data_IF_611444279620
#
_entry.id   IF_611444279620
#
_cell.length_a   1.000
_cell.length_b   1.000
_cell.length_c   1.000
_cell.angle_alpha   90.00
_cell.angle_beta   90.00
_cell.angle_gamma   90.00
#
_symmetry.space_group_name_H-M   'P 1'
#
loop_
_entity.id
_entity.type
_entity.pdbx_description
1 polymer ?
#
# COMPACT_ATOMS: atom_id res chain seq x y z
N UNK A 1 11.30 -24.86 -0.59
CA UNK A 1 10.65 -23.72 -1.36
C UNK A 1 12.01 -22.40 -0.61
N UNK A 2 11.53 -21.36 -1.55
CA UNK A 2 11.80 -19.62 -1.20
C UNK A 2 10.75 -19.03 -1.10
N UNK A 3 11.19 -18.69 0.63
CA UNK A 3 9.72 -17.91 1.32
C UNK A 3 10.31 -16.76 1.42
N UNK A 4 9.37 -15.51 1.02
CA UNK A 4 9.27 -14.17 1.87
C UNK A 4 8.20 -13.96 2.69
N UNK A 5 7.92 -13.17 3.85
CA UNK A 5 6.81 -12.87 4.72
C UNK A 5 6.52 -11.79 4.28
N UNK A 6 4.89 -11.31 5.09
CA UNK A 6 4.58 -9.97 5.41
C UNK A 6 3.54 -10.32 6.22
N UNK A 7 3.13 -10.33 7.21
CA UNK A 7 2.37 -10.35 8.22
C UNK A 7 2.29 -10.79 9.66
N UNK A 8 3.78 -10.69 10.05
CA UNK A 8 4.46 -11.02 11.59
C UNK A 8 3.84 -9.70 12.20
N UNK A 9 3.37 -9.10 11.54
CA UNK A 9 2.37 -7.65 12.40
C UNK A 9 1.12 -8.31 12.38
N UNK A 10 0.47 -9.14 11.79
CA UNK A 10 -0.84 -9.20 12.14
C UNK A 10 -1.69 -9.47 13.87
N UNK A 11 -2.43 -8.20 14.17
CA UNK A 11 -3.10 -7.99 15.59
C UNK A 11 -3.31 -9.58 16.58
N UNK A 12 -3.06 -10.84 15.86
CA UNK A 12 -3.48 -11.63 16.28
C UNK A 12 -1.75 -12.26 17.25
N UNK A 13 -0.53 -11.58 17.04
CA UNK A 13 0.39 -12.03 17.25
C UNK A 13 0.74 -10.94 18.74
N UNK A 14 1.40 -11.18 19.59
CA UNK A 14 1.55 -9.60 20.28
C UNK A 14 3.18 -9.29 20.15
N UNK A 15 4.30 -9.86 19.68
CA UNK A 15 5.29 -9.44 19.31
C UNK A 15 5.92 -9.55 17.34
N UNK A 16 6.36 -9.11 17.00
CA UNK A 16 6.83 -9.56 15.40
C UNK A 16 7.98 -10.98 15.73
N UNK A 17 8.45 -10.84 16.69
CA UNK A 17 9.21 -12.33 16.63
C UNK A 17 8.36 -13.29 16.89
N UNK A 18 7.67 -13.32 17.55
CA UNK A 18 6.30 -14.61 17.48
C UNK A 18 5.81 -14.92 16.29
N UNK A 19 5.40 -13.60 15.52
CA UNK A 19 4.54 -13.74 14.27
C UNK A 19 5.73 -14.32 13.31
N UNK A 20 6.95 -14.11 13.24
CA UNK A 20 8.24 -14.80 12.49
C UNK A 20 7.95 -16.17 13.01
N UNK A 21 8.25 -16.52 14.35
CA UNK A 21 8.56 -18.02 14.59
C UNK A 21 7.40 -18.58 14.48
N UNK A 22 5.91 -18.10 14.46
CA UNK A 22 4.61 -18.56 13.86
C UNK A 22 4.58 -19.20 12.51
N UNK A 23 5.33 -18.05 11.65
CA UNK A 23 4.36 -18.02 10.65
C UNK A 23 5.93 -19.10 9.92
N UNK A 24 7.15 -19.11 10.40
CA UNK A 24 8.09 -19.93 9.86
C UNK A 24 7.94 -21.26 10.09
N UNK A 25 7.56 -22.04 11.81
CA UNK A 25 7.02 -23.45 11.67
C UNK A 25 6.21 -23.71 11.22
N UNK A 26 4.82 -22.84 10.59
CA UNK A 26 3.52 -23.12 9.67
C UNK A 26 4.11 -23.81 8.46
N UNK A 27 5.00 -22.85 7.63
CA UNK A 27 5.09 -23.25 6.70
C UNK A 27 5.90 -24.19 6.56
N UNK A 28 6.75 -24.61 7.42
CA UNK A 28 7.58 -25.68 7.95
C UNK A 28 6.89 -27.35 7.93
N UNK A 29 5.80 -26.91 8.29
CA UNK A 29 4.98 -28.11 8.19
C UNK A 29 4.33 -28.97 6.92
N UNK A 30 4.59 -27.66 6.32
CA UNK A 30 3.84 -28.43 4.77
C UNK A 30 5.53 -28.04 3.52
N UNK A 31 6.15 -27.59 4.28
CA UNK A 31 7.39 -27.43 3.48
C UNK A 31 8.43 -27.66 4.13
N UNK A 32 9.41 -28.43 4.66
CA UNK A 32 10.34 -29.35 5.79
C UNK A 32 11.64 -28.35 5.04
N UNK A 33 12.08 -28.34 3.76
CA UNK A 33 13.34 -27.83 3.46
C UNK A 33 12.97 -26.66 3.29
N UNK A 34 12.12 -25.59 3.67
CA UNK A 34 11.97 -23.87 3.18
C UNK A 34 12.94 -23.39 3.69
N UNK A 35 13.52 -22.41 2.51
CA UNK A 35 14.36 -21.37 3.02
C UNK A 35 14.08 -20.02 3.09
N UNK A 36 13.99 -19.06 4.10
CA UNK A 36 13.22 -17.99 4.27
C UNK A 36 14.18 -16.72 4.01
N UNK A 37 13.43 -15.87 2.93
CA UNK A 37 14.81 -14.57 2.66
C UNK A 37 14.46 -13.77 3.54
N UNK A 38 15.29 -12.85 4.00
CA UNK A 38 15.55 -12.31 5.24
C UNK A 38 15.78 -10.65 4.33
N UNK A 39 16.02 -9.43 5.39
CA UNK A 39 15.99 -8.10 5.33
C UNK A 39 17.86 -7.84 4.82
N UNK A 40 18.35 -8.65 5.55
CA UNK A 40 19.52 -8.95 5.25
C UNK A 40 20.40 -9.62 3.77
N UNK A 41 19.19 -9.76 3.20
CA UNK A 41 20.10 -9.64 1.63
C UNK A 41 20.11 -12.02 1.99
N UNK A 42 20.00 -12.59 2.87
CA UNK A 42 20.24 -13.83 2.96
C UNK A 42 18.78 -14.91 3.27
N UNK A 43 19.08 -16.00 2.80
CA UNK A 43 18.66 -17.08 3.19
C UNK A 43 18.42 -17.60 4.53
N UNK A 44 17.66 -18.23 5.40
CA UNK A 44 18.22 -18.77 6.79
C UNK A 44 17.11 -19.69 6.79
N UNK A 45 17.23 -20.78 7.65
CA UNK A 45 16.38 -21.72 7.88
C UNK A 45 15.64 -21.81 9.47
N UNK A 46 16.25 -21.34 9.82
CA UNK A 46 15.62 -21.10 11.51
C UNK A 46 14.89 -19.13 11.04
N UNK A 47 13.88 -19.32 12.58
CA UNK A 47 13.46 -17.95 12.59
C UNK A 47 14.48 -16.79 13.27
N UNK A 48 14.41 -16.12 12.04
CA UNK A 48 15.48 -14.94 12.77
C UNK A 48 15.13 -13.31 12.76
N UNK A 49 15.45 -12.30 13.45
CA UNK A 49 14.48 -10.90 13.34
C UNK A 49 14.20 -10.29 11.77
N UNK A 50 15.66 -11.04 10.84
CA UNK A 50 15.57 -10.05 10.02
C UNK A 50 14.70 -10.82 8.22
N UNK A 51 13.94 -11.92 8.73
CA UNK A 51 12.79 -12.22 8.34
C UNK A 51 12.00 -11.57 8.02
N UNK A 52 11.55 -10.52 9.28
CA UNK A 52 10.21 -9.78 9.45
C UNK A 52 9.87 -8.56 8.20
N UNK A 53 9.09 -8.73 7.64
CA UNK A 53 8.83 -7.93 6.26
C UNK A 53 9.90 -7.62 5.15
N UNK A 54 10.10 -8.96 4.91
CA UNK A 54 11.29 -9.30 3.96
C UNK A 54 10.68 -9.05 1.95
N UNK A 55 9.66 -9.47 1.93
CA UNK A 55 9.16 -9.27 0.64
C UNK A 55 9.56 -8.38 -0.31
N UNK A 56 9.28 -6.86 0.36
CA UNK A 56 9.52 -5.90 -1.00
C UNK A 56 11.39 -5.66 -0.98
N UNK A 57 12.28 -6.55 -0.15
CA UNK A 57 13.43 -6.52 -0.75
C UNK A 57 13.34 -7.54 -1.91
N UNK A 58 13.23 -8.70 -1.71
CA UNK A 58 13.13 -10.25 -2.98
C UNK A 58 12.75 -8.81 -3.72
N UNK A 59 11.58 -8.31 -4.12
CA UNK A 59 11.14 -8.03 -5.47
C UNK A 59 12.35 -6.63 -6.03
N UNK A 60 12.76 -5.90 -5.14
CA UNK A 60 13.90 -5.14 -4.84
C UNK A 60 15.08 -5.99 -5.90
N UNK A 61 15.83 -6.78 -5.08
CA UNK A 61 16.61 -7.77 -5.65
C UNK A 61 16.75 -8.36 -7.48
N UNK A 62 15.02 -8.38 -7.56
CA UNK A 62 14.91 -9.68 -8.85
C UNK A 62 14.71 -8.21 -9.67
N UNK A 63 14.62 -6.57 -9.18
CA UNK A 63 14.21 -5.83 -10.16
C UNK A 63 15.97 -5.02 -10.36
N UNK A 64 16.56 -4.79 -9.31
CA UNK A 64 18.05 -4.59 -9.44
C UNK A 64 19.35 -5.49 -10.56
N UNK A 65 18.68 -6.17 -10.77
CA UNK A 65 19.77 -7.02 -11.66
C UNK A 65 19.53 -6.83 -12.73
N UNK A 66 18.04 -6.37 -13.42
CA UNK A 66 17.14 -6.44 -14.59
C UNK A 66 17.48 -4.54 -14.86
N UNK A 67 17.65 -3.72 -13.83
CA UNK A 67 17.69 -2.12 -13.91
C UNK A 67 18.03 -1.69 -12.37
N UNK A 68 19.60 -1.52 -12.27
CA UNK A 68 19.83 -0.92 -11.25
C UNK A 68 19.61 0.88 -11.19
N UNK A 69 19.29 1.37 -12.51
CA UNK A 69 18.80 2.74 -12.72
C UNK A 69 17.00 3.31 -12.35
N UNK A 70 16.96 1.76 -11.57
CA UNK A 70 15.16 2.12 -11.44
C UNK A 70 14.20 2.47 -9.96
N UNK A 71 13.24 3.06 -9.83
CA UNK A 71 12.79 3.22 -8.92
C UNK A 71 11.43 1.67 -8.85
N UNK A 72 11.55 1.15 -7.84
CA UNK A 72 9.93 0.17 -7.93
C UNK A 72 9.07 1.18 -6.64
N UNK A 73 7.76 1.26 -7.36
CA UNK A 73 6.98 1.88 -6.09
C UNK A 73 6.01 0.56 -6.47
N UNK A 74 5.96 -0.04 -5.55
CA UNK A 74 4.80 -1.21 -5.19
C UNK A 74 3.25 -0.63 -4.32
N UNK A 75 2.47 -0.61 -4.92
CA UNK A 75 1.49 -0.30 -4.09
C UNK A 75 0.30 -1.79 -3.21
N UNK A 76 0.46 -1.84 -2.42
CA UNK A 76 -0.47 -3.30 -2.30
C UNK A 76 -1.58 -2.55 -1.35
N UNK A 77 -2.65 -3.42 -1.05
CA UNK A 77 -3.78 -2.91 0.05
C UNK A 77 -3.56 -1.95 1.03
N UNK A 78 -2.78 -1.78 1.66
CA UNK A 78 -2.62 -1.14 2.89
C UNK A 78 -1.41 0.01 2.69
N UNK A 79 -0.18 -0.38 2.27
CA UNK A 79 1.22 0.81 2.14
C UNK A 79 1.19 0.40 0.45
N UNK A 80 2.44 1.82 0.19
CA UNK A 80 2.90 1.71 -1.27
C UNK A 80 4.55 2.06 -0.59
N UNK A 81 5.41 0.75 -1.20
CA UNK A 81 6.78 0.72 -1.05
C UNK A 81 7.33 1.16 -2.05
N UNK A 82 8.42 2.26 -1.90
CA UNK A 82 8.74 2.74 -3.19
C UNK A 82 10.77 2.58 -2.33
N UNK A 83 11.36 2.10 -3.53
CA UNK A 83 12.54 1.27 -3.22
C UNK A 83 13.42 1.84 -4.55
N UNK A 84 14.41 2.60 -4.13
CA UNK A 84 15.62 2.52 -5.07
C UNK A 84 15.96 1.29 -5.33
N UNK A 85 16.44 1.26 -6.80
CA UNK A 85 17.23 -0.12 -6.98
C UNK A 85 18.83 0.05 -7.57
N UNK A 86 19.32 1.58 -6.97
CA UNK A 86 20.64 1.63 -7.55
C UNK A 86 21.66 1.04 -6.22
N UNK A 87 21.36 0.60 -5.37
CA UNK A 87 22.20 -0.01 -3.97
C UNK A 87 21.49 -1.07 -3.21
N UNK A 88 21.22 -2.13 -3.64
CA UNK A 88 20.50 -3.68 -2.88
C UNK A 88 21.23 -3.23 -1.42
N UNK A 89 22.60 -3.02 -1.20
CA UNK A 89 23.59 -3.29 0.13
C UNK A 89 23.00 -1.88 1.02
N UNK A 90 22.48 -1.04 0.44
CA UNK A 90 22.14 0.20 1.39
C UNK A 90 20.69 0.24 1.89
N UNK A 91 19.70 -0.73 1.51
CA UNK A 91 18.89 -1.46 2.05
C UNK A 91 18.46 -2.47 2.91
N UNK A 92 19.71 -3.44 2.96
CA UNK A 92 19.92 -4.53 4.08
C UNK A 92 19.85 -3.94 5.40
N UNK A 93 18.84 -4.83 6.20
CA UNK A 93 18.38 -4.88 7.44
C UNK A 93 17.65 -3.40 7.59
N UNK A 94 17.34 -2.90 6.74
CA UNK A 94 15.64 -1.72 6.99
C UNK A 94 14.55 -2.58 7.38
N UNK A 95 14.57 -2.07 8.15
CA UNK A 95 12.96 -2.18 8.58
C UNK A 95 11.72 -1.67 8.59
N UNK A 96 10.37 -1.63 8.72
CA UNK A 96 9.35 -0.72 8.33
C UNK A 96 9.32 0.67 8.96
N UNK A 97 9.68 0.24 10.38
CA UNK A 97 10.11 1.84 10.82
C UNK A 97 11.26 2.46 10.13
N UNK A 98 12.74 2.67 9.77
CA UNK A 98 13.31 2.90 9.24
C UNK A 98 13.12 3.68 8.39
N UNK A 99 12.35 2.48 7.19
CA UNK A 99 11.54 2.60 6.40
C UNK A 99 10.76 3.83 6.04
N UNK A 100 9.64 4.22 6.87
CA UNK A 100 8.96 4.90 7.39
C UNK A 100 9.47 6.65 7.04
N UNK A 101 10.61 6.01 8.27
CA UNK A 101 11.19 7.26 8.55
C UNK A 101 12.45 8.11 7.24
N UNK A 102 12.81 6.87 6.21
CA UNK A 102 13.16 7.31 4.90
C UNK A 102 12.95 8.18 3.81
N UNK A 103 11.37 7.62 3.95
CA UNK A 103 10.01 7.99 3.30
C UNK A 103 10.26 6.90 2.32
N UNK A 104 10.94 5.36 2.60
CA UNK A 104 10.52 4.22 1.50
C UNK A 104 9.18 3.33 2.39
N UNK A 105 8.40 3.55 2.75
CA UNK A 105 7.19 3.07 3.12
C UNK A 105 6.52 4.36 3.62
N UNK A 106 5.60 4.20 2.56
CA UNK A 106 3.80 5.74 2.32
C UNK A 106 2.47 4.34 3.12
N UNK A 107 2.32 5.23 4.49
CA UNK A 107 1.33 4.31 4.64
C UNK A 107 -0.21 4.21 4.22
N UNK A 108 -0.22 4.18 2.76
CA UNK A 108 -1.16 4.66 2.37
C UNK A 108 -1.55 3.14 1.06
N UNK A 109 -2.45 2.71 0.72
CA UNK A 109 -2.59 1.78 0.09
C UNK A 109 -3.87 1.61 -0.82
N UNK A 110 -4.36 0.99 -1.75
CA UNK A 110 -5.21 0.99 -2.54
C UNK A 110 -6.76 0.59 -2.14
N UNK A 111 -6.65 -0.18 -0.68
CA UNK A 111 -7.49 -0.65 -0.19
C UNK A 111 -7.98 -0.40 1.13
N UNK A 112 -7.32 -0.46 1.93
CA UNK A 112 -7.52 -0.13 3.41
C UNK A 112 -6.92 1.42 4.50
N UNK A 113 -6.67 2.07 3.25
CA UNK A 113 -6.52 3.77 4.06
C UNK A 113 -7.85 4.38 4.26
N UNK A 114 -7.55 4.94 5.72
CA UNK A 114 -9.14 5.70 6.18
C UNK A 114 -8.62 6.74 5.56
N UNK A 115 -9.94 7.65 4.85
CA UNK A 115 -10.08 8.76 4.28
C UNK A 115 -9.47 9.91 5.43
N UNK A 116 -9.84 10.17 6.50
CA UNK A 116 -9.44 10.83 7.69
C UNK A 116 -7.70 10.76 8.33
N UNK A 117 -7.05 9.88 7.52
CA UNK A 117 -5.37 9.39 8.10
C UNK A 117 -4.83 10.92 6.71
N UNK A 118 -5.36 10.89 5.72
CA UNK A 118 -4.85 11.90 4.46
C UNK A 118 -5.56 13.31 4.49
N UNK A 119 -6.68 12.93 4.65
CA UNK A 119 -7.73 14.26 4.48
C UNK A 119 -8.10 15.06 5.29
N UNK A 120 -7.86 16.23 5.55
CA UNK A 120 -8.19 17.22 7.11
C UNK A 120 -9.37 17.66 6.41
N UNK A 121 -9.59 18.32 5.66
CA UNK A 121 -10.81 18.99 4.53
C UNK A 121 -11.12 19.07 3.34
N UNK A 122 -12.40 18.78 2.51
CA UNK A 122 -12.82 18.74 1.36
C UNK A 122 -13.26 20.15 1.22
N UNK A 123 -13.51 19.75 -0.10
CA UNK A 123 -14.67 21.56 -0.97
C UNK A 123 -16.20 20.72 -0.75
N UNK A 124 -16.67 20.88 -0.74
CA UNK A 124 -18.30 20.60 -0.76
C UNK A 124 -18.86 22.32 -1.03
N UNK A 125 -19.67 22.31 -2.43
CA UNK A 125 -20.37 23.40 -2.83
C UNK A 125 -19.50 24.36 -2.36
N UNK A 126 -18.00 24.83 -2.29
CA UNK A 126 -17.01 25.29 -2.52
C UNK A 126 -16.79 26.01 -1.00
N UNK A 127 -17.16 25.58 0.00
CA UNK A 127 -16.95 25.37 1.16
C UNK A 127 -16.35 24.79 1.79
N UNK A 128 -15.01 25.22 2.44
CA UNK A 128 -13.88 24.02 3.16
C UNK A 128 -14.82 23.21 4.23
N UNK A 129 -15.09 21.78 4.03
CA UNK A 129 -15.42 20.83 4.99
C UNK A 129 -14.64 20.17 6.21
N UNK A 130 -14.58 20.32 7.15
CA UNK A 130 -13.68 19.64 7.92
C UNK A 130 -14.31 18.02 7.93
N UNK A 131 -13.30 17.11 8.12
CA UNK A 131 -13.51 15.59 7.97
C UNK A 131 -13.63 15.08 9.31
N UNK A 132 -14.53 14.23 9.48
CA UNK A 132 -14.84 13.27 10.57
C UNK A 132 -13.46 12.31 11.00
N UNK A 133 -12.84 12.51 12.41
CA UNK A 133 -11.79 11.73 12.59
C UNK A 133 -12.16 9.97 12.78
N UNK A 134 -13.28 9.65 12.49
CA UNK A 134 -14.13 8.44 12.55
C UNK A 134 -13.77 7.28 11.24
N UNK A 135 -13.39 6.18 11.14
CA UNK A 135 -13.00 5.37 10.50
C UNK A 135 -14.55 5.04 9.25
N UNK A 136 -15.04 5.92 9.20
CA UNK A 136 -16.78 5.79 7.94
C UNK A 136 -16.55 5.48 6.65
N UNK A 137 -14.98 5.81 6.14
CA UNK A 137 -14.91 5.08 4.75
C UNK A 137 -13.25 5.09 4.67
N UNK A 138 -13.22 4.02 3.51
CA UNK A 138 -11.57 3.79 3.26
C UNK A 138 -11.05 3.82 2.09
N UNK A 139 -10.06 3.69 1.95
CA UNK A 139 -9.47 3.95 0.53
C UNK A 139 -10.36 3.45 -1.30
N UNK A 140 -10.99 1.93 -0.47
CA UNK A 140 -11.65 1.50 -1.40
C UNK A 140 -13.09 2.01 -2.15
N UNK A 141 -13.43 2.71 -1.05
CA UNK A 141 -14.84 2.99 -1.66
C UNK A 141 -14.25 4.51 -2.79
N UNK A 142 -13.55 5.14 -1.70
CA UNK A 142 -13.24 6.42 -2.97
C UNK A 142 -12.70 5.64 -4.23
N UNK A 143 -11.74 4.42 -4.09
CA UNK A 143 -11.23 4.09 -5.44
C UNK A 143 -12.83 3.68 -6.62
N UNK A 144 -13.49 3.01 -5.44
CA UNK A 144 -14.78 2.35 -6.20
C UNK A 144 -15.47 3.60 -6.96
N UNK A 145 -15.51 4.13 -6.02
CA UNK A 145 -16.79 5.03 -7.17
C UNK A 145 -16.24 6.06 -8.06
N UNK A 146 -15.00 6.24 -8.02
CA UNK A 146 -13.81 6.79 -9.01
C UNK A 146 -13.59 5.94 -10.14
N UNK A 147 -14.01 4.43 -9.83
CA UNK A 147 -13.96 3.80 -11.29
C UNK A 147 -12.08 3.36 -11.44
N UNK A 148 -11.40 3.58 -10.32
CA UNK A 148 -10.04 2.63 -10.18
C UNK A 148 -10.27 1.70 -10.03
N UNK A 149 -10.99 0.90 -9.32
CA UNK A 149 -11.08 -0.40 -9.13
C UNK A 149 -12.61 -0.90 -8.95
N UNK A 150 -12.73 -2.53 -9.60
CA UNK A 150 -14.42 -2.95 -9.65
C UNK A 150 -14.43 -3.45 -8.19
N UNK A 151 -15.82 -4.00 -8.36
CA UNK A 151 -16.42 -4.66 -6.52
C UNK A 151 -15.73 -5.72 -6.55
N UNK A 152 -14.83 -6.22 -7.14
CA UNK A 152 -14.48 -7.81 -7.66
C UNK A 152 -13.14 -7.55 -7.03
N UNK A 153 -12.54 -6.15 -6.82
CA UNK A 153 -10.98 -5.87 -6.39
C UNK A 153 -11.24 -5.35 -4.73
N UNK A 154 -12.25 -4.88 -4.27
CA UNK A 154 -12.53 -4.82 -2.94
C UNK A 154 -12.81 -5.83 -2.24
N UNK A 155 -11.92 -6.59 -1.81
CA UNK A 155 -11.57 -7.53 -1.00
C UNK A 155 -11.54 -7.40 0.73
N UNK A 156 -11.26 -6.32 1.07
CA UNK A 156 -11.03 -5.63 2.69
C UNK A 156 -12.61 -5.93 3.41
N UNK A 157 -13.00 -6.27 4.35
CA UNK A 157 -13.71 -5.82 5.21
C UNK A 157 -14.12 -3.97 4.85
N UNK A 158 -15.23 -3.91 4.88
CA UNK A 158 -15.83 -2.22 5.04
C UNK A 158 -16.56 -2.02 6.54
N UNK A 159 -16.29 -0.71 6.37
CA UNK A 159 -16.21 -0.10 7.93
C UNK A 159 -17.34 -0.10 8.67
N UNK A 160 -18.70 -0.64 7.86
CA UNK A 160 -19.89 -0.67 8.05
C UNK A 160 -20.80 -2.14 8.44
N UNK A 161 -19.26 -2.67 7.78
CA UNK A 161 -19.43 -4.28 7.40
C UNK A 161 -20.94 -4.62 6.49
N UNK A 162 -21.20 -3.49 5.57
CA UNK A 162 -22.26 -3.50 4.32
C UNK A 162 -22.13 -4.03 2.97
N UNK A 163 -22.47 -3.90 2.03
CA UNK A 163 -22.15 -4.28 1.08
C UNK A 163 -21.06 -3.01 0.51
N UNK A 164 -20.46 -3.67 -0.63
CA UNK A 164 -19.21 -3.48 -1.16
C UNK A 164 -19.14 -2.61 -2.49
N UNK A 165 -20.77 -2.34 -2.99
CA UNK A 165 -21.73 -1.63 -4.28
C UNK A 165 -21.44 -0.28 -4.23
N UNK A 166 -21.48 0.26 -5.55
CA UNK A 166 -21.00 2.02 -5.53
C UNK A 166 -22.12 2.41 -4.51
N UNK A 167 -23.55 2.33 -4.76
CA UNK A 167 -24.02 2.94 -3.42
C UNK A 167 -23.97 2.94 -2.19
N UNK A 168 -23.67 2.15 -1.16
CA UNK A 168 -23.06 1.89 -0.09
C UNK A 168 -21.88 2.57 -0.03
N UNK A 169 -20.67 2.36 -0.96
CA UNK A 169 -19.30 3.24 -1.07
C UNK A 169 -19.80 4.68 -0.94
N UNK A 170 -20.81 5.09 -1.70
CA UNK A 170 -21.35 6.64 -1.78
C UNK A 170 -21.95 6.98 -0.34
N UNK A 171 -22.37 6.10 0.37
CA UNK A 171 -23.11 6.82 1.48
C UNK A 171 -21.93 6.39 2.73
N UNK A 172 -21.39 5.76 2.89
CA UNK A 172 -19.45 5.72 3.54
C UNK A 172 -19.14 6.79 3.08
N UNK A 173 -18.94 7.68 1.89
CA UNK A 173 -18.09 8.86 1.93
C UNK A 173 -18.84 10.23 2.44
N UNK A 174 -20.15 10.18 1.90
CA UNK A 174 -21.43 10.94 2.73
C UNK A 174 -20.85 11.20 4.14
N UNK A 175 -20.88 10.07 5.48
CA UNK A 175 -20.16 10.09 6.56
C UNK A 175 -19.21 10.99 6.97
N UNK A 176 -17.95 10.40 6.03
CA UNK A 176 -16.99 11.52 6.40
C UNK A 176 -17.03 13.13 6.78
N UNK A 177 -17.96 13.41 6.19
CA UNK A 177 -18.38 14.56 6.55
C UNK A 177 -19.40 14.75 7.14
N UNK A 178 -19.94 13.94 7.93
CA UNK A 178 -21.63 13.72 8.99
C UNK A 178 -22.44 13.73 8.37
N UNK A 179 -22.70 13.80 7.12
CA UNK A 179 -23.93 14.26 6.39
C UNK A 179 -24.29 12.61 5.47
N UNK A 180 -25.36 12.38 5.21
CA UNK A 180 -25.50 11.12 4.88
C UNK A 180 -25.94 11.62 3.19
N UNK A 181 -26.55 10.50 2.14
CA UNK A 181 -25.77 10.71 0.60
C UNK A 181 -27.33 11.94 0.27
N UNK A 182 -28.97 11.49 0.86
CA UNK A 182 -29.61 12.50 0.58
C UNK A 182 -29.36 13.99 0.62
N UNK A 183 -28.51 14.28 1.48
CA UNK A 183 -28.20 15.31 1.87
C UNK A 183 -26.88 16.32 1.09
N UNK A 184 -26.12 15.34 0.93
CA UNK A 184 -24.80 15.91 0.03
C UNK A 184 -24.93 15.22 -1.45
N UNK A 185 -26.16 14.65 -1.98
CA UNK A 185 -25.72 14.02 -3.34
C UNK A 185 -24.97 13.24 -3.88
N UNK A 186 -25.01 12.34 -4.46
CA UNK A 186 -24.25 11.58 -5.08
C UNK A 186 -22.76 12.62 -5.83
N UNK A 187 -22.93 13.77 -6.42
CA UNK A 187 -21.92 14.71 -6.07
C UNK A 187 -20.78 14.98 -5.14
N UNK A 188 -21.25 15.28 -4.47
CA UNK A 188 -21.02 15.58 -2.86
C UNK A 188 -20.09 14.55 -2.32
N UNK A 189 -20.48 13.13 -2.62
CA UNK A 189 -19.72 11.72 -1.96
C UNK A 189 -18.53 11.85 -3.08
N UNK A 190 -18.60 11.90 -4.16
CA UNK A 190 -17.67 11.79 -5.32
C UNK A 190 -16.47 13.37 -5.27
N UNK A 191 -16.57 14.53 -4.25
CA UNK A 191 -15.86 15.17 -4.33
C UNK A 191 -15.13 14.85 -2.83
N UNK A 192 -15.43 14.42 -2.07
CA UNK A 192 -14.88 13.51 -1.34
C UNK A 192 -14.21 12.68 -1.54
N UNK A 193 -14.33 11.56 -2.38
CA UNK A 193 -13.34 10.41 -2.69
C UNK A 193 -12.62 10.72 -4.13
N UNK A 194 -12.11 12.08 -4.56
CA UNK A 194 -11.86 12.86 -5.35
C UNK A 194 -10.63 13.62 -4.57
N UNK A 195 -11.33 14.78 -3.63
CA UNK A 195 -10.19 14.74 -2.77
C UNK A 195 -9.50 13.84 -1.75
N UNK A 196 -9.64 12.59 -1.69
CA UNK A 196 -9.17 11.68 -1.17
C UNK A 196 -7.69 10.94 -1.82
N UNK A 197 -8.13 10.99 -3.10
CA UNK A 197 -7.57 10.90 -4.23
C UNK A 197 -6.52 11.71 -4.74
N UNK A 198 -6.53 12.88 -4.98
CA UNK A 198 -5.15 14.14 -5.10
C UNK A 198 -4.60 13.83 -3.75
N UNK A 199 -4.93 13.88 -2.63
CA UNK A 199 -4.13 14.26 -1.57
C UNK A 199 -3.17 12.99 -1.23
N UNK A 200 -3.94 11.79 -1.70
CA UNK A 200 -3.02 10.17 -1.88
C UNK A 200 -2.12 10.30 -2.72
N UNK A 201 -2.12 10.71 -3.95
CA UNK A 201 -1.45 10.68 -5.40
C UNK A 201 -0.64 11.91 -4.94
N UNK A 202 -0.38 12.85 -4.32
CA UNK A 202 0.15 13.87 -3.91
C UNK A 202 1.50 13.21 -2.97
N UNK A 203 0.87 12.39 -1.91
CA UNK A 203 1.80 11.55 -0.36
C UNK A 203 2.38 10.75 -1.44
N UNK A 204 2.13 10.04 -1.96
CA UNK A 204 3.03 9.24 -3.33
C UNK A 204 3.95 9.92 -4.06
N UNK A 205 3.80 10.84 -5.02
CA UNK A 205 4.36 11.52 -5.74
C UNK A 205 5.55 12.63 -5.19
N UNK A 206 5.23 13.06 -4.09
CA UNK A 206 6.15 13.45 -3.11
C UNK A 206 7.20 12.30 -2.42
N UNK A 207 6.79 11.23 -2.02
CA UNK A 207 7.89 10.32 -1.51
C UNK A 207 8.73 10.33 -2.94
N UNK A 208 8.06 9.44 -4.19
CA UNK A 208 9.03 9.44 -5.19
C UNK A 208 9.82 10.21 -5.80
N UNK A 209 9.27 11.67 -5.77
CA UNK A 209 10.35 12.48 -6.04
C UNK A 209 11.46 12.62 -4.92
N UNK A 210 11.18 12.22 -3.55
CA UNK A 210 12.56 12.50 -2.63
C UNK A 210 13.19 11.38 -3.05
N UNK A 211 12.92 10.01 -3.18
CA UNK A 211 13.72 8.89 -3.64
C UNK A 211 14.61 8.63 -5.01
N UNK A 212 13.65 9.54 -5.83
CA UNK A 212 14.68 9.84 -7.10
C UNK A 212 16.06 10.68 -7.17
N UNK A 213 15.51 11.80 -6.35
CA UNK A 213 16.65 12.67 -6.37
C UNK A 213 17.79 12.19 -5.51
N UNK A 214 17.25 11.73 -4.17
CA UNK A 214 18.34 10.91 -3.36
C UNK A 214 19.07 9.75 -4.33
N UNK A 215 18.36 8.88 -4.60
CA UNK A 215 18.90 7.48 -5.63
C UNK A 215 19.73 7.99 -7.06
N UNK A 216 19.48 9.20 -7.65
CA UNK A 216 19.49 8.73 -9.07
C UNK A 216 18.91 8.47 -10.07
N UNK A 217 18.01 8.22 -9.79
CA UNK A 217 16.37 7.05 -10.43
C UNK A 217 15.86 7.59 -11.59
N UNK A 218 16.19 7.01 -12.41
CA UNK A 218 15.42 7.84 -13.69
C UNK A 218 14.52 7.00 -14.51
N UNK A 219 14.27 5.80 -14.02
CA UNK A 219 13.05 5.15 -14.58
C UNK A 219 11.80 4.68 -13.00
N UNK A 220 10.64 4.72 -13.26
CA UNK A 220 9.79 4.21 -12.63
C UNK A 220 8.86 2.83 -12.94
N UNK A 221 9.10 1.73 -12.06
CA UNK A 221 8.49 0.51 -12.17
C UNK A 221 7.26 0.58 -11.11
N UNK A 222 6.17 0.14 -11.52
CA UNK A 222 4.84 0.09 -10.46
C UNK A 222 4.44 -0.92 -10.65
N UNK A 223 4.17 -1.78 -9.67
CA UNK A 223 3.93 -2.93 -9.03
C UNK A 223 2.64 -3.20 -7.93
N UNK A 224 2.24 -4.43 -7.54
CA UNK A 224 1.02 -4.60 -6.82
C UNK A 224 -0.45 -4.75 -7.42
N UNK A 225 -1.09 -4.56 -6.36
CA UNK A 225 -2.66 -4.28 -6.31
C UNK A 225 -2.94 -2.94 -7.39
N UNK A 226 -2.72 -1.79 -6.89
CA UNK A 226 -2.60 -0.68 -7.35
C UNK A 226 -1.64 -0.24 -8.48
N UNK A 227 -0.85 -0.83 -9.05
CA UNK A 227 0.11 -0.82 -10.05
C UNK A 227 -0.15 0.21 -11.52
N UNK A 228 -1.86 -0.26 -11.99
CA UNK A 228 -1.88 0.06 -13.30
C UNK A 228 -2.84 1.71 -13.25
N UNK A 229 -3.19 1.73 -11.39
CA UNK A 229 -3.52 3.11 -11.24
C UNK A 229 -1.99 4.12 -11.02
N UNK A 230 -1.07 3.72 -10.30
CA UNK A 230 0.09 4.01 -10.39
C UNK A 230 1.09 4.60 -11.28
N UNK A 231 0.67 3.42 -12.51
CA UNK A 231 1.57 3.90 -13.78
C UNK A 231 0.72 4.97 -14.72
N UNK A 232 -0.80 4.97 -14.37
CA UNK A 232 -1.00 5.74 -15.22
C UNK A 232 -1.19 7.60 -14.39
N UNK A 233 -0.67 7.25 -12.87
CA UNK A 233 -0.30 8.66 -12.33
C UNK A 233 0.88 9.29 -12.13
N UNK A 234 2.01 8.16 -12.13
CA UNK A 234 3.66 8.72 -12.28
C UNK A 234 4.30 8.38 -13.49
N UNK A 235 3.47 8.17 -14.64
CA UNK A 235 4.22 7.99 -16.37
C UNK A 235 5.34 6.38 -15.76
N UNK A 236 4.95 5.78 -14.98
CA UNK A 236 6.14 4.87 -14.56
C UNK A 236 5.34 2.76 -15.61
N UNK A 237 6.27 2.41 -15.55
CA UNK A 237 6.04 0.79 -15.97
C UNK A 237 5.30 -0.15 -15.35
N UNK A 238 4.02 -0.20 -15.86
CA UNK A 238 3.60 -1.59 -14.99
C UNK A 238 3.74 -2.69 -15.54
N UNK A 239 4.35 -3.58 -14.27
CA UNK A 239 5.12 -4.85 -14.19
C UNK A 239 4.21 -5.45 -14.35
N UNK A 240 3.07 -5.77 -14.27
CA UNK A 240 1.41 -6.61 -13.73
C UNK A 240 1.34 -6.94 -15.08
N UNK A 241 1.96 -6.25 -16.12
CA UNK A 241 1.68 -6.44 -17.84
C UNK A 241 2.57 -7.91 -18.10
N UNK A 242 4.02 -7.66 -17.89
CA UNK A 242 4.84 -8.44 -18.11
C UNK A 242 4.85 -9.48 -16.77
N UNK A 243 4.99 -9.62 -15.82
CA UNK A 243 4.79 -10.55 -14.91
C UNK A 243 3.65 -11.39 -14.67
N UNK A 244 2.62 -10.75 -14.84
CA UNK A 244 1.42 -10.82 -14.42
C UNK A 244 0.93 -10.66 -13.30
N UNK A 245 -0.15 -11.11 -13.10
CA UNK A 245 -0.87 -10.47 -11.51
C UNK A 245 -0.24 -11.34 -10.28
#
# INVERSE_FOLDING_TARGET
AAVVMSGELADCFSTKSEGVAWITRTVREVFPEALFYGTDGRFHDSPVPALAAANWLASAAFLHERDPEGLLVDMGSTTTDIIPLASLSSLYGLTDLTRLQKGYLVYTGLLRTTIPAIVRSVSLGGLPTPVSAEQFSISADAHLVLGHIGEEDYSCDTPDRKGRDRTSCLRRLARVVCADLDEIGTGGALQVAQAFWDAQREVIHDAVARAMDESGASRIYTAGTGSMLLSSALGGTDLSVELGP
#
